data_IF_247204189595
#
_entry.id   IF_247204189595
#
_cell.length_a   1.000
_cell.length_b   1.000
_cell.length_c   1.000
_cell.angle_alpha   90.00
_cell.angle_beta   90.00
_cell.angle_gamma   90.00
#
_symmetry.space_group_name_H-M   'P 1'
#
loop_
_entity.id
_entity.type
_entity.pdbx_description
1 polymer ?
#
# COMPACT_ATOMS: atom_id res chain seq x y z
N UNK A 1 25.54 -8.24 5.22
CA UNK A 1 26.06 -6.93 4.62
C UNK A 1 24.75 -6.04 5.33
N UNK A 2 25.53 -4.96 5.70
CA UNK A 2 24.22 -4.12 5.84
C UNK A 2 23.13 -3.17 5.05
N UNK A 3 22.54 -2.87 5.05
CA UNK A 3 21.85 -2.15 3.69
C UNK A 3 21.94 -0.82 3.83
N UNK A 4 22.88 -0.37 3.16
CA UNK A 4 23.17 1.10 2.90
C UNK A 4 22.21 2.04 3.40
N UNK A 5 20.89 1.55 3.22
CA UNK A 5 20.07 2.55 3.41
C UNK A 5 19.37 2.99 4.96
N UNK A 6 19.78 1.70 5.50
CA UNK A 6 19.32 1.87 7.01
C UNK A 6 20.84 1.94 7.94
N UNK A 7 20.69 3.09 8.59
CA UNK A 7 21.95 3.51 9.71
C UNK A 7 21.77 2.44 10.67
N UNK A 8 20.82 1.66 11.18
CA UNK A 8 20.89 0.99 12.17
C UNK A 8 19.59 -0.49 12.26
N UNK A 9 19.56 -2.01 12.44
CA UNK A 9 18.34 -2.53 12.21
C UNK A 9 17.23 -1.96 13.64
N UNK A 10 17.81 -1.18 14.17
CA UNK A 10 16.72 -1.02 15.99
C UNK A 10 16.38 0.50 15.45
N UNK A 11 15.72 0.93 15.62
CA UNK A 11 15.10 2.52 15.27
C UNK A 11 15.50 3.26 16.56
N UNK A 12 15.76 4.34 16.63
CA UNK A 12 16.48 5.51 17.41
C UNK A 12 15.15 6.00 18.18
N UNK A 13 14.91 6.73 19.76
CA UNK A 13 13.95 7.05 20.36
C UNK A 13 13.46 8.15 19.55
N UNK A 14 13.92 9.08 18.87
CA UNK A 14 13.52 10.22 18.22
C UNK A 14 12.68 9.48 16.77
N UNK A 15 12.74 8.40 16.39
CA UNK A 15 12.43 7.94 15.03
C UNK A 15 11.03 7.78 15.60
N UNK A 16 10.90 6.59 16.67
CA UNK A 16 9.64 6.18 17.39
C UNK A 16 8.58 7.55 17.88
N UNK A 17 9.47 8.61 18.28
CA UNK A 17 8.41 9.53 18.66
C UNK A 17 7.94 10.48 17.78
N UNK A 18 8.51 10.21 16.26
CA UNK A 18 8.12 11.06 15.30
C UNK A 18 6.62 10.25 14.40
N UNK A 19 7.29 9.12 15.01
CA UNK A 19 5.64 7.88 13.92
C UNK A 19 5.01 7.90 15.12
N UNK A 20 4.91 8.04 16.24
CA UNK A 20 3.78 8.02 17.00
C UNK A 20 2.35 8.47 16.85
N UNK A 21 1.16 7.52 16.69
CA UNK A 21 0.22 7.94 16.18
C UNK A 21 -0.29 7.68 14.74
N UNK A 22 0.81 7.37 13.96
CA UNK A 22 0.36 7.13 12.89
C UNK A 22 0.16 5.84 12.16
N UNK A 23 -0.51 5.45 11.02
CA UNK A 23 -0.88 4.48 10.45
C UNK A 23 0.01 3.42 9.92
N UNK A 24 0.34 2.34 9.29
CA UNK A 24 0.71 1.74 8.29
C UNK A 24 -0.03 1.26 7.44
N UNK A 25 -0.63 1.55 6.65
CA UNK A 25 -1.27 1.20 5.74
C UNK A 25 -1.01 0.30 4.36
N UNK A 26 -0.59 0.00 4.51
CA UNK A 26 0.69 -1.55 3.78
C UNK A 26 0.76 -2.39 4.65
N UNK A 27 0.35 -3.62 5.16
CA UNK A 27 1.41 -4.47 6.04
C UNK A 27 0.82 -5.86 5.36
N UNK A 28 1.35 -6.90 5.37
CA UNK A 28 0.90 -8.58 5.31
C UNK A 28 1.57 -9.17 6.69
N UNK A 29 0.34 -9.52 7.07
CA UNK A 29 0.23 -9.98 8.31
C UNK A 29 -0.23 -11.45 8.62
N UNK A 30 -0.18 -12.91 9.54
CA UNK A 30 -1.01 -13.52 9.48
C UNK A 30 -2.82 -13.41 10.19
N UNK A 31 -3.06 -14.48 10.29
CA UNK A 31 -3.22 -15.63 9.09
C UNK A 31 -3.16 -14.96 7.46
N UNK A 32 -2.04 -16.21 6.84
CA UNK A 32 -2.04 -15.64 5.26
C UNK A 32 -1.75 -17.18 4.86
N UNK A 33 -2.28 -17.22 3.51
CA UNK A 33 -1.53 -18.61 2.81
C UNK A 33 -0.01 -18.39 2.59
N UNK A 34 0.49 -17.73 2.54
CA UNK A 34 2.39 -16.84 2.52
C UNK A 34 2.61 -17.21 3.79
N UNK A 35 4.00 -17.61 4.46
CA UNK A 35 4.42 -17.52 6.08
C UNK A 35 4.43 -15.93 6.03
N UNK A 36 4.28 -15.64 7.49
CA UNK A 36 4.26 -13.97 7.97
C UNK A 36 4.82 -14.34 9.18
N UNK A 37 5.60 -12.86 9.20
CA UNK A 37 6.60 -12.69 10.40
C UNK A 37 5.41 -13.06 11.78
N UNK A 38 4.27 -12.14 11.80
CA UNK A 38 3.47 -12.08 13.28
C UNK A 38 2.34 -12.28 12.43
N UNK A 39 1.22 -12.24 12.99
CA UNK A 39 0.22 -12.43 13.48
C UNK A 39 -0.73 -10.66 13.39
N UNK A 40 -1.88 -10.95 13.06
CA UNK A 40 -2.75 -9.57 12.74
C UNK A 40 -2.78 -9.02 14.49
N UNK A 41 -3.09 -10.27 15.31
CA UNK A 41 -3.57 -9.64 16.52
C UNK A 41 -2.20 -9.14 17.91
N UNK A 42 -1.26 -10.00 17.48
CA UNK A 42 0.06 -9.83 17.88
C UNK A 42 0.51 -8.30 17.52
N UNK A 43 0.60 -8.61 15.92
CA UNK A 43 0.71 -6.80 15.12
C UNK A 43 0.33 -5.55 16.34
N UNK A 44 -1.30 -5.78 16.39
CA UNK A 44 -1.89 -4.88 16.76
C UNK A 44 -1.56 -4.48 18.09
N UNK A 45 -0.88 -5.91 19.00
CA UNK A 45 -0.55 -5.42 20.34
C UNK A 45 0.95 -4.80 20.30
N UNK A 46 1.79 -5.28 19.30
CA UNK A 46 2.95 -4.48 19.33
C UNK A 46 2.85 -3.29 18.63
N UNK A 47 1.72 -2.75 17.73
CA UNK A 47 1.47 -1.11 17.35
C UNK A 47 1.30 -0.49 18.69
N UNK A 48 0.49 -1.03 19.83
CA UNK A 48 0.20 -0.14 20.83
C UNK A 48 1.41 0.08 21.51
N UNK A 49 2.45 -0.96 21.91
CA UNK A 49 3.49 -1.12 22.43
C UNK A 49 4.22 -0.01 22.26
N UNK A 50 5.02 0.30 20.82
CA UNK A 50 5.45 1.13 19.73
C UNK A 50 4.52 3.00 20.04
N UNK A 51 3.41 2.82 20.16
CA UNK A 51 2.48 4.01 19.91
C UNK A 51 2.12 4.82 18.55
N UNK A 52 2.26 3.00 17.81
CA UNK A 52 1.08 3.71 16.50
C UNK A 52 -0.07 3.47 16.62
N UNK A 53 -0.96 3.92 15.71
CA UNK A 53 -2.37 3.80 16.05
C UNK A 53 -3.34 2.67 15.55
N UNK A 54 -2.32 2.71 14.41
CA UNK A 54 -3.07 1.38 13.58
C UNK A 54 -2.40 0.78 11.88
N UNK A 55 -3.10 0.49 11.50
CA UNK A 55 -2.78 -0.27 10.27
C UNK A 55 -3.75 -0.98 8.98
N UNK A 56 -3.45 -1.04 8.05
CA UNK A 56 -4.25 -1.45 6.84
C UNK A 56 -4.15 -2.98 6.99
N UNK A 57 -4.72 -3.94 7.20
CA UNK A 57 -4.61 -5.56 6.80
C UNK A 57 -4.62 -5.81 4.94
N UNK A 58 -3.37 -5.42 4.68
CA UNK A 58 -3.56 -6.44 3.01
C UNK A 58 -3.52 -7.71 2.94
N UNK A 59 -4.48 -8.35 2.21
CA UNK A 59 -4.18 -9.47 1.54
C UNK A 59 -4.46 -9.93 0.57
N UNK A 60 -3.06 -10.49 -0.72
CA UNK A 60 -3.62 -10.35 -2.44
C UNK A 60 -4.89 -11.49 -2.58
N UNK A 61 -5.83 -12.36 -1.66
CA UNK A 61 -6.22 -13.22 -1.66
C UNK A 61 -7.35 -13.16 -1.14
N UNK A 62 -7.71 -12.92 -0.05
CA UNK A 62 -8.78 -12.44 0.51
C UNK A 62 -9.46 -11.26 1.39
N UNK A 63 -10.43 -10.64 0.95
CA UNK A 63 -11.16 -9.42 2.01
C UNK A 63 -10.55 -9.68 3.33
N UNK A 64 -10.41 -8.90 4.36
CA UNK A 64 -9.73 -8.45 5.72
C UNK A 64 -10.74 -7.36 6.21
N UNK A 65 -11.60 -7.06 6.16
CA UNK A 65 -12.64 -6.04 7.01
C UNK A 65 -13.18 -6.98 7.93
N UNK A 66 -13.67 -8.48 8.05
CA UNK A 66 -13.92 -8.89 8.87
C UNK A 66 -12.85 -9.20 9.78
N UNK A 67 -11.90 -9.61 9.55
CA UNK A 67 -10.71 -9.85 10.52
C UNK A 67 -10.11 -8.68 11.30
N UNK A 68 -10.30 -7.34 10.47
CA UNK A 68 -10.23 -5.92 11.15
C UNK A 68 -10.62 -5.95 11.77
N UNK A 69 -12.21 -6.08 12.00
CA UNK A 69 -13.13 -6.16 13.27
C UNK A 69 -13.27 -7.14 14.27
N UNK A 70 -12.25 -7.98 14.13
CA UNK A 70 -11.67 -9.46 15.40
C UNK A 70 -10.80 -8.68 15.92
N UNK A 71 -10.08 -8.04 15.03
CA UNK A 71 -8.34 -7.39 15.57
C UNK A 71 -8.66 -6.59 16.24
N UNK A 72 -9.96 -5.60 16.27
CA UNK A 72 -10.21 -4.56 16.75
C UNK A 72 -10.89 -4.71 18.29
N UNK A 73 -11.76 -5.97 18.12
CA UNK A 73 -12.36 -6.42 19.42
C UNK A 73 -11.59 -7.29 20.12
N UNK A 74 -10.29 -8.05 20.04
CA UNK A 74 -9.21 -8.52 20.49
C UNK A 74 -8.48 -7.50 21.01
N UNK A 75 -7.96 -6.60 20.55
CA UNK A 75 -7.12 -5.64 20.88
C UNK A 75 -7.14 -3.92 21.01
N UNK A 76 -8.70 -3.37 21.88
CA UNK A 76 -8.89 -2.60 22.14
C UNK A 76 -7.86 -1.30 21.85
N UNK A 77 -7.95 -0.90 21.16
CA UNK A 77 -7.06 0.93 21.73
C UNK A 77 -6.32 0.72 19.75
N UNK A 78 -6.50 -0.32 19.41
CA UNK A 78 -5.90 -0.82 17.84
C UNK A 78 -6.97 -0.53 16.99
N UNK A 79 -6.23 0.22 15.66
CA UNK A 79 -7.31 0.70 15.04
C UNK A 79 -7.04 -0.19 13.90
N UNK A 80 -7.36 -1.77 13.66
CA UNK A 80 -7.23 -2.44 12.26
C UNK A 80 -8.17 -1.98 11.56
N UNK A 81 -7.79 -1.60 9.77
CA UNK A 81 -8.77 -1.55 9.16
C UNK A 81 -8.61 -2.36 8.22
N UNK A 82 -9.54 -2.56 7.66
CA UNK A 82 -10.03 -3.30 6.70
C UNK A 82 -9.61 -3.50 4.93
N UNK A 83 -9.34 -4.21 3.99
CA UNK A 83 -9.27 -4.44 2.20
C UNK A 83 -9.64 -5.26 1.78
N UNK A 84 -9.89 -5.06 0.32
CA UNK A 84 -9.79 -5.63 -0.54
C UNK A 84 -8.83 -5.89 -1.84
N UNK A 85 -8.20 -6.76 -2.39
CA UNK A 85 -7.44 -6.90 -3.37
C UNK A 85 -8.21 -7.75 -4.29
N UNK A 86 -7.90 -6.64 -5.98
CA UNK A 86 -9.40 -7.03 -6.61
C UNK A 86 -8.42 -8.17 -7.94
N UNK A 87 -7.95 -9.47 -7.17
CA UNK A 87 -6.98 -10.57 -7.96
C UNK A 87 -8.02 -11.73 -8.36
N UNK A 88 -7.71 -12.11 -8.84
CA UNK A 88 -8.89 -13.59 -9.36
C UNK A 88 -9.81 -13.94 -8.24
N UNK A 89 -8.76 -14.17 -7.16
CA UNK A 89 -9.17 -14.89 -5.93
C UNK A 89 -10.38 -14.45 -5.57
N UNK A 90 -10.65 -13.39 -5.76
CA UNK A 90 -12.49 -12.42 -4.97
C UNK A 90 -13.06 -11.82 -6.62
N UNK A 91 -12.47 -12.96 -7.54
CA UNK A 91 -13.54 -12.24 -9.00
C UNK A 91 -12.68 -11.10 -9.53
N UNK A 92 -11.52 -10.66 -9.57
CA UNK A 92 -11.04 -9.81 -10.02
C UNK A 92 -11.72 -8.48 -10.01
N UNK A 93 -11.92 -7.89 -11.03
CA UNK A 93 -12.30 -6.61 -11.10
C UNK A 93 -14.51 -7.01 -10.69
N UNK A 94 -14.67 -7.11 -9.11
CA UNK A 94 -15.90 -7.80 -8.90
C UNK A 94 -16.61 -6.36 -8.36
N UNK A 95 -17.50 -5.78 -9.00
CA UNK A 95 -18.14 -5.13 -8.37
C UNK A 95 -18.85 -5.14 -6.80
N UNK A 96 -19.50 -6.54 -6.84
CA UNK A 96 -20.29 -7.16 -5.48
C UNK A 96 -19.11 -7.59 -4.52
N UNK A 97 -18.13 -7.80 -5.03
CA UNK A 97 -16.68 -7.74 -4.10
C UNK A 97 -16.44 -6.66 -3.42
N UNK A 98 -16.51 -6.10 -3.98
CA UNK A 98 -16.16 -4.15 -3.08
C UNK A 98 -17.23 -3.58 -2.80
N UNK A 99 -18.62 -4.06 -2.83
CA UNK A 99 -19.69 -3.48 -2.20
C UNK A 99 -20.05 -4.40 -0.78
N UNK A 100 -19.39 -5.63 -0.62
CA UNK A 100 -19.69 -6.50 0.56
C UNK A 100 -18.36 -5.78 0.98
N UNK A 101 -17.38 -5.83 1.05
CA UNK A 101 -16.41 -5.34 1.57
C UNK A 101 -16.69 -4.25 2.43
N UNK A 102 -17.03 -3.15 1.52
CA UNK A 102 -17.07 -1.85 2.00
C UNK A 102 -18.38 -1.94 3.07
N UNK A 103 -19.51 -2.54 3.04
CA UNK A 103 -20.16 -2.90 4.03
C UNK A 103 -19.59 -3.36 5.34
N UNK A 104 -18.95 -4.28 5.03
CA UNK A 104 -18.04 -5.00 6.40
C UNK A 104 -16.86 -4.46 6.84
N UNK A 105 -16.61 -3.12 6.12
CA UNK A 105 -15.84 -1.40 6.79
C UNK A 105 -14.64 -1.75 6.15
N UNK A 106 -14.54 -2.24 4.66
CA UNK A 106 -12.70 -2.07 4.42
C UNK A 106 -12.52 -0.61 3.97
N UNK A 107 -11.44 -0.03 4.36
CA UNK A 107 -11.02 1.01 3.67
C UNK A 107 -10.50 1.29 2.69
N UNK A 108 -9.59 0.23 2.54
CA UNK A 108 -8.94 -0.19 1.23
C UNK A 108 -8.92 -1.01 0.28
N UNK A 109 -9.09 -0.18 -1.08
CA UNK A 109 -8.91 -1.29 -2.22
C UNK A 109 -8.08 -1.00 -3.17
N UNK A 110 -7.85 -2.43 -3.33
CA UNK A 110 -6.88 -2.29 -4.40
C UNK A 110 -6.59 -2.92 -5.81
N UNK A 111 -6.77 -2.11 -6.53
CA UNK A 111 -6.38 -2.85 -7.89
C UNK A 111 -5.51 -4.17 -7.90
N UNK A 112 -5.77 -4.94 -9.24
CA UNK A 112 -5.48 -5.77 -8.87
C UNK A 112 -3.48 -5.78 -8.31
N UNK A 113 -3.10 -6.98 -7.98
CA UNK A 113 -2.00 -6.92 -7.75
C UNK A 113 -1.33 -8.60 -8.33
N UNK A 114 -1.05 -9.23 -7.70
CA UNK A 114 -0.62 -10.64 -7.96
C UNK A 114 -1.22 -11.35 -9.80
N UNK A 115 -2.50 -10.63 -9.58
CA UNK A 115 -2.86 -11.11 -11.04
C UNK A 115 -3.20 -10.48 -12.11
N UNK A 116 -2.30 -8.46 -11.80
CA UNK A 116 -2.24 -7.50 -12.85
C UNK A 116 -1.60 -8.56 -14.00
N UNK A 117 -2.50 -7.49 -14.98
CA UNK A 117 -1.76 -8.41 -16.31
C UNK A 117 -0.48 -8.17 -16.41
N UNK A 118 -0.08 -6.64 -15.86
CA UNK A 118 1.43 -5.58 -16.07
C UNK A 118 2.18 -6.72 -14.86
N UNK A 119 2.01 -7.28 -14.28
CA UNK A 119 2.65 -8.07 -13.13
C UNK A 119 3.24 -9.63 -12.87
N UNK A 120 2.23 -10.06 -14.02
CA UNK A 120 2.50 -11.66 -14.36
C UNK A 120 3.06 -11.42 -15.19
N UNK A 121 3.37 -10.48 -16.28
CA UNK A 121 4.55 -10.71 -17.00
C UNK A 121 5.84 -10.17 -16.46
N UNK A 122 5.83 -9.13 -15.63
CA UNK A 122 7.29 -8.20 -15.84
C UNK A 122 7.61 -8.79 -13.65
N UNK A 123 6.78 -10.11 -13.05
CA UNK A 123 7.16 -10.00 -11.83
C UNK A 123 8.68 -10.94 -11.50
N UNK A 124 9.37 -11.22 -13.07
CA UNK A 124 10.50 -11.84 -12.72
C UNK A 124 11.88 -10.74 -13.38
N UNK A 125 11.20 -9.62 -13.94
CA UNK A 125 12.25 -8.35 -13.81
C UNK A 125 12.73 -7.76 -13.09
N UNK A 126 13.47 -8.44 -12.50
CA UNK A 126 14.02 -7.50 -11.16
C UNK A 126 15.65 -7.02 -11.42
N UNK A 127 15.51 -6.27 -10.32
CA UNK A 127 17.10 -5.48 -10.73
C UNK A 127 18.42 -6.65 -10.23
N UNK A 128 19.24 -6.84 -10.53
CA UNK A 128 20.01 -8.05 -9.85
C UNK A 128 20.91 -7.61 -8.28
N UNK A 129 20.30 -9.01 -7.89
CA UNK A 129 20.58 -9.06 -6.21
C UNK A 129 19.39 -8.60 -5.42
N UNK A 130 17.95 -8.34 -6.11
CA UNK A 130 16.77 -7.74 -5.62
C UNK A 130 16.00 -9.37 -4.85
N UNK A 131 15.41 -8.98 -4.19
CA UNK A 131 14.50 -10.30 -3.26
C UNK A 131 13.76 -10.60 -4.42
N UNK A 132 13.60 -11.65 -4.56
CA UNK A 132 11.71 -11.66 -5.58
C UNK A 132 11.01 -12.02 -4.36
N UNK A 133 9.53 -11.10 -4.97
CA UNK A 133 8.06 -11.59 -3.85
C UNK A 133 7.85 -13.30 -3.73
N UNK A 134 7.80 -12.96 -2.35
CA UNK A 134 7.18 -14.79 -1.79
C UNK A 134 6.11 -15.21 -2.92
N UNK A 135 5.27 -14.62 -2.84
CA UNK A 135 4.15 -14.95 -3.62
C UNK A 135 4.38 -15.69 -4.92
N UNK A 136 5.27 -15.35 -5.82
CA UNK A 136 5.97 -16.13 -7.06
C UNK A 136 5.74 -17.68 -6.80
N UNK A 137 6.47 -18.16 -5.53
CA UNK A 137 6.02 -19.77 -5.88
C UNK A 137 4.69 -20.32 -5.51
N UNK A 138 3.92 -19.27 -4.78
CA UNK A 138 2.69 -19.65 -4.91
C UNK A 138 1.85 -19.72 -6.39
N UNK A 139 2.36 -18.73 -6.81
CA UNK A 139 1.79 -18.64 -8.17
C UNK A 139 2.11 -19.62 -9.18
N UNK A 140 3.70 -20.33 -8.95
CA UNK A 140 3.98 -21.29 -9.61
C UNK A 140 3.06 -22.59 -9.29
N UNK A 141 2.94 -23.02 -8.36
CA UNK A 141 2.13 -24.14 -7.60
C UNK A 141 0.91 -24.27 -8.36
N UNK A 142 0.40 -22.80 -8.05
CA UNK A 142 -1.00 -22.40 -8.84
C UNK A 142 -1.45 -23.07 -10.43
N UNK A 143 -0.42 -22.48 -10.83
CA UNK A 143 -0.20 -22.79 -12.61
C UNK A 143 -0.27 -24.47 -13.08
N UNK A 144 1.06 -25.00 -12.23
CA UNK A 144 1.24 -26.23 -12.00
C UNK A 144 -0.02 -27.34 -11.46
N UNK A 145 -0.70 -26.98 -11.01
CA UNK A 145 -1.93 -27.43 -10.79
C UNK A 145 -3.17 -27.43 -11.54
N UNK A 146 -3.31 -26.29 -12.76
CA UNK A 146 -4.09 -26.26 -13.61
C UNK A 146 -5.10 -25.05 -13.04
N UNK A 147 -4.71 -24.61 -11.62
CA UNK A 147 -5.34 -23.24 -11.02
C UNK A 147 -5.24 -22.22 -11.13
N UNK A 148 -4.24 -21.45 -12.94
CA UNK A 148 -3.93 -20.48 -12.96
C UNK A 148 -5.25 -19.46 -13.65
N UNK A 149 -4.87 -18.25 -12.78
CA UNK A 149 -6.67 -18.11 -13.73
C UNK A 149 -5.73 -16.66 -14.58
N UNK A 150 -6.62 -16.37 -15.75
CA UNK A 150 -6.56 -15.76 -16.29
C UNK A 150 -6.05 -14.15 -15.98
N UNK A 151 -4.93 -13.09 -16.61
CA UNK A 151 -4.48 -12.11 -15.94
C UNK A 151 -5.66 -10.69 -16.07
N UNK A 152 -5.80 -10.21 -14.93
CA UNK A 152 -7.09 -9.52 -14.06
C UNK A 152 -6.58 -7.99 -15.44
N UNK A 153 -7.10 -7.89 -16.77
CA UNK A 153 -7.19 -6.43 -17.33
C UNK A 153 -7.92 -5.65 -16.53
N UNK A 154 -7.47 -4.04 -16.71
CA UNK A 154 -8.24 -3.29 -16.45
C UNK A 154 -8.29 -1.77 -17.43
N UNK A 155 -7.55 -2.43 -18.59
CA UNK A 155 -7.87 -1.74 -19.92
C UNK A 155 -8.67 -2.41 -21.17
N UNK A 156 -9.09 -1.95 -21.58
CA UNK A 156 -9.24 -2.94 -22.74
C UNK A 156 -7.97 -2.08 -24.31
N UNK A 157 -8.75 -2.93 -25.24
CA UNK A 157 -7.33 -3.28 -26.54
C UNK A 157 -7.05 -1.82 -26.93
N UNK A 158 -8.13 -0.58 -26.82
CA UNK A 158 -8.08 0.81 -27.01
C UNK A 158 -7.33 1.68 -26.03
N UNK A 159 -6.77 0.89 -24.50
CA UNK A 159 -6.08 1.63 -23.66
C UNK A 159 -7.45 2.51 -22.44
N UNK A 160 -8.55 1.96 -23.33
CA UNK A 160 -9.91 2.93 -22.58
C UNK A 160 -9.75 2.10 -21.06
N UNK A 161 -10.06 2.64 -20.49
CA UNK A 161 -11.28 1.93 -19.24
C UNK A 161 -11.73 0.93 -18.94
N UNK A 162 -11.92 -0.63 -18.83
CA UNK A 162 -13.00 -1.52 -18.68
C UNK A 162 -14.14 -0.73 -18.11
N UNK A 163 -15.36 -1.41 -18.29
CA UNK A 163 -16.82 -1.29 -17.96
C UNK A 163 -16.93 -1.33 -16.66
N UNK A 164 -16.01 -2.67 -16.31
CA UNK A 164 -15.83 -3.28 -14.83
C UNK A 164 -15.05 -2.47 -14.45
N UNK A 165 -14.05 -1.53 -14.58
CA UNK A 165 -13.11 -0.97 -13.84
C UNK A 165 -13.86 0.50 -13.08
N UNK A 166 -14.78 1.27 -14.01
CA UNK A 166 -15.53 2.30 -14.19
C UNK A 166 -16.75 1.77 -13.01
N UNK A 167 -17.34 0.23 -13.18
CA UNK A 167 -18.21 0.23 -11.79
C UNK A 167 -17.58 0.05 -10.78
N UNK A 168 -16.20 -0.20 -10.39
CA UNK A 168 -15.40 -0.59 -9.41
C UNK A 168 -15.24 0.97 -8.86
N UNK A 169 -14.58 2.06 -9.45
CA UNK A 169 -14.80 3.10 -9.51
C UNK A 169 -15.43 3.89 -8.92
N UNK A 170 -16.50 3.83 -9.01
CA UNK A 170 -18.02 4.71 -8.91
C UNK A 170 -18.30 4.34 -7.76
N UNK A 171 -17.87 2.59 -7.07
CA UNK A 171 -18.51 2.21 -6.17
C UNK A 171 -17.65 2.38 -4.58
N UNK A 172 -16.25 2.16 -5.06
CA UNK A 172 -14.77 3.12 -4.20
C UNK A 172 -15.31 4.57 -4.08
N UNK A 173 -15.85 5.34 -4.93
CA UNK A 173 -16.05 6.82 -4.56
C UNK A 173 -17.57 6.80 -3.53
N UNK A 174 -18.51 6.35 -4.04
CA UNK A 174 -19.88 6.24 -3.72
C UNK A 174 -20.01 5.66 -2.07
N UNK A 175 -19.01 4.83 -1.48
CA UNK A 175 -18.75 4.66 -0.23
C UNK A 175 -17.37 5.09 0.27
N UNK A 176 -16.48 6.33 0.11
CA UNK A 176 -15.72 6.98 0.26
C UNK A 176 -14.48 6.33 0.79
N UNK A 177 -14.26 5.38 -0.13
CA UNK A 177 -12.69 4.58 0.12
C UNK A 177 -11.18 5.02 -0.44
N UNK A 178 -10.59 4.35 0.02
CA UNK A 178 -9.15 4.67 -0.80
C UNK A 178 -8.83 3.63 -1.66
N UNK A 179 -8.78 4.45 -2.90
CA UNK A 179 -8.41 3.48 -3.96
C UNK A 179 -6.64 3.18 -4.21
N UNK A 180 -6.35 2.40 -4.14
CA UNK A 180 -4.79 2.01 -4.27
C UNK A 180 -4.60 1.18 -5.83
N UNK A 181 -3.71 1.83 -6.41
CA UNK A 181 -3.06 1.05 -7.91
C UNK A 181 -2.73 -0.51 -7.50
N UNK A 182 -2.08 -0.49 -6.93
CA UNK A 182 -2.28 -2.35 -6.55
C UNK A 182 -0.68 -2.40 -7.49
N UNK A 183 -0.40 -3.21 -8.42
CA UNK A 183 0.56 -3.46 -9.42
C UNK A 183 -0.06 -3.63 -10.78
N UNK A 184 -0.50 -2.38 -11.26
CA UNK A 184 -0.68 -1.98 -12.60
C UNK A 184 -0.11 -1.49 -13.23
N UNK A 185 0.61 -1.56 -14.23
CA UNK A 185 1.51 -0.97 -14.88
C UNK A 185 1.17 0.49 -15.20
N UNK A 186 2.08 1.37 -15.68
CA UNK A 186 2.63 2.63 -15.97
C UNK A 186 1.64 2.88 -16.51
N UNK A 187 1.08 2.70 -17.77
CA UNK A 187 -0.12 3.07 -18.85
C UNK A 187 -1.56 2.82 -18.08
N UNK A 188 -1.67 1.89 -17.31
CA UNK A 188 -2.82 1.59 -16.48
C UNK A 188 -3.04 2.43 -15.15
N UNK A 189 -2.03 2.81 -14.51
CA UNK A 189 -1.96 3.91 -13.71
C UNK A 189 -2.25 4.89 -13.76
N UNK A 190 -2.14 5.28 -15.18
CA UNK A 190 -2.16 6.46 -15.55
C UNK A 190 -3.73 6.84 -16.03
N UNK A 191 -4.34 5.93 -16.69
CA UNK A 191 -5.52 6.01 -16.70
C UNK A 191 -6.39 5.84 -16.02
N UNK A 192 -6.46 4.63 -15.19
CA UNK A 192 -7.17 4.52 -13.89
C UNK A 192 -7.22 5.56 -12.82
N UNK A 193 -5.85 6.54 -12.40
CA UNK A 193 -6.15 7.49 -11.74
C UNK A 193 -7.11 9.05 -12.21
N UNK A 194 -7.15 8.97 -13.30
CA UNK A 194 -7.33 9.72 -14.52
C UNK A 194 -9.23 9.21 -14.18
N UNK A 195 -9.72 8.00 -14.73
CA UNK A 195 -11.12 7.55 -14.59
C UNK A 195 -11.34 7.65 -13.06
N UNK A 196 -10.68 7.16 -11.94
CA UNK A 196 -11.16 7.60 -10.86
C UNK A 196 -11.32 8.89 -9.60
N UNK A 197 -10.55 9.96 -10.41
CA UNK A 197 -10.78 11.54 -10.21
C UNK A 197 -12.22 11.70 -11.16
N UNK A 198 -11.84 11.47 -11.96
CA UNK A 198 -13.52 11.57 -12.78
C UNK A 198 -14.93 11.01 -11.96
N UNK A 199 -14.51 9.33 -11.79
CA UNK A 199 -15.77 9.15 -10.99
C UNK A 199 -15.69 9.12 -9.17
N UNK A 200 -15.12 10.57 -9.17
CA UNK A 200 -15.42 11.82 -7.94
C UNK A 200 -14.98 10.49 -6.69
N UNK A 201 -13.63 9.42 -7.08
CA UNK A 201 -12.67 8.94 -6.16
C UNK A 201 -12.13 10.07 -5.40
N UNK A 202 -12.18 10.50 -3.80
CA UNK A 202 -10.94 11.56 -3.18
C UNK A 202 -9.61 11.38 -2.89
N UNK A 203 -9.45 9.88 -2.73
CA UNK A 203 -8.81 9.49 -1.60
C UNK A 203 -7.77 8.26 -2.70
N UNK A 204 -6.76 8.81 -3.35
CA UNK A 204 -6.07 7.78 -4.61
C UNK A 204 -4.53 7.53 -4.36
N UNK A 205 -4.13 6.15 -4.15
CA UNK A 205 -2.89 6.16 -3.62
C UNK A 205 -2.25 5.28 -4.83
N UNK A 206 -1.27 5.67 -5.06
CA UNK A 206 -0.43 5.21 -6.55
C UNK A 206 0.67 4.51 -5.44
N UNK A 207 0.53 3.28 -5.62
CA UNK A 207 0.98 2.25 -4.70
C UNK A 207 2.62 2.00 -5.35
N UNK A 208 3.48 1.96 -4.79
CA UNK A 208 5.04 1.69 -4.43
C UNK A 208 5.21 1.87 -6.21
N UNK A 209 5.24 3.31 -6.53
CA UNK A 209 5.29 3.98 -7.61
C UNK A 209 6.87 3.42 -8.72
N UNK A 210 7.82 3.09 -7.65
CA UNK A 210 8.93 3.33 -8.08
C UNK A 210 9.10 1.65 -8.26
N UNK A 211 8.39 0.39 -7.96
CA UNK A 211 8.74 -0.67 -8.07
C UNK A 211 8.88 -1.08 -9.85
N UNK A 212 9.94 -1.72 -10.12
CA UNK A 212 10.23 -2.15 -11.25
C UNK A 212 8.94 -2.42 -12.48
N UNK A 213 7.81 -2.84 -11.61
CA UNK A 213 6.95 -2.96 -12.76
C UNK A 213 5.85 -2.51 -12.87
N UNK A 214 6.22 -1.48 -11.97
CA UNK A 214 4.78 0.16 -11.76
C UNK A 214 6.08 1.09 -12.93
N UNK A 215 7.60 1.10 -12.37
CA UNK A 215 8.67 2.27 -13.03
C UNK A 215 7.71 3.71 -13.38
N UNK A 216 7.20 4.13 -12.56
CA UNK A 216 6.85 6.01 -13.84
C UNK A 216 8.07 6.75 -12.91
N UNK A 217 8.26 6.88 -14.51
CA UNK A 217 8.86 8.50 -14.04
C UNK A 217 8.40 9.58 -13.32
N UNK A 218 9.70 10.28 -13.22
CA UNK A 218 9.33 11.70 -12.22
C UNK A 218 8.32 12.76 -12.68
N UNK A 219 7.66 12.79 -14.49
CA UNK A 219 6.96 13.12 -14.57
C UNK A 219 5.47 12.96 -15.00
N UNK A 220 5.42 11.95 -14.74
CA UNK A 220 4.05 10.85 -14.47
C UNK A 220 3.72 10.62 -13.19
N UNK A 221 4.92 10.55 -12.34
CA UNK A 221 4.62 10.58 -10.81
C UNK A 221 3.89 12.30 -10.38
N UNK A 222 4.66 13.57 -11.02
CA UNK A 222 4.02 14.69 -10.58
C UNK A 222 2.60 14.80 -11.01
N UNK A 223 2.75 13.80 -12.21
CA UNK A 223 1.00 14.24 -13.10
C UNK A 223 -0.05 13.41 -12.13
N UNK A 224 0.27 12.47 -11.18
CA UNK A 224 -0.72 11.95 -11.15
C UNK A 224 -1.03 12.75 -9.38
N UNK A 225 0.01 13.23 -9.05
CA UNK A 225 0.10 14.45 -7.57
C UNK A 225 -0.81 15.40 -7.95
N UNK A 226 -0.73 15.97 -9.19
CA UNK A 226 -1.53 17.23 -9.91
C UNK A 226 -2.73 16.76 -9.98
N UNK A 227 -3.05 15.41 -10.23
CA UNK A 227 -4.56 14.92 -9.55
C UNK A 227 -5.27 14.84 -8.81
N UNK A 228 -4.49 15.22 -7.46
CA UNK A 228 -4.51 14.62 -5.74
C UNK A 228 -4.36 13.62 -5.64
N UNK A 229 -3.19 12.75 -6.00
CA UNK A 229 -3.40 11.18 -5.78
C UNK A 229 -1.82 11.08 -5.12
N UNK A 230 -1.54 10.77 -3.50
CA UNK A 230 -0.76 10.18 -2.89
C UNK A 230 0.43 9.31 -3.45
N UNK A 231 1.24 9.53 -3.34
CA UNK A 231 2.28 8.48 -4.11
C UNK A 231 2.93 7.68 -2.55
N UNK A 232 2.92 6.45 -2.79
CA UNK A 232 3.45 5.41 -1.75
C UNK A 232 4.56 5.39 -1.27
N UNK A 233 5.32 5.63 -0.66
CA UNK A 233 6.87 4.97 -0.06
C UNK A 233 7.30 4.11 0.56
N UNK A 234 7.06 3.02 -0.35
CA UNK A 234 7.47 1.91 0.80
C UNK A 234 8.45 1.36 1.64
N UNK A 235 8.54 0.94 2.79
CA UNK A 235 10.16 0.65 3.48
C UNK A 235 10.83 -0.43 2.63
N UNK A 236 10.26 -1.56 2.25
CA UNK A 236 10.58 -2.78 1.23
C UNK A 236 11.35 -2.31 -0.17
N UNK A 237 10.63 -1.61 -0.03
CA UNK A 237 10.99 -0.90 -1.65
C UNK A 237 12.90 -0.60 -1.76
N UNK A 238 13.28 0.01 -1.00
CA UNK A 238 14.75 0.15 -0.86
C UNK A 238 15.45 -1.05 -0.31
N UNK A 239 14.76 -1.50 1.01
CA UNK A 239 15.35 -2.55 1.94
C UNK A 239 15.84 -3.84 0.90
N UNK A 240 15.09 -4.34 -0.03
CA UNK A 240 14.80 -4.98 -0.77
C UNK A 240 15.37 -5.34 -2.22
N UNK A 241 16.67 -3.79 -2.61
CA UNK A 241 17.25 -3.36 -3.29
C UNK A 241 16.34 -3.56 -4.90
N UNK A 242 15.00 -3.25 -4.44
CA UNK A 242 14.43 -2.65 -5.97
C UNK A 242 14.31 -1.42 -6.60
N UNK A 243 14.80 -0.32 -5.73
CA UNK A 243 15.09 0.84 -6.21
C UNK A 243 16.31 1.78 -5.42
N UNK A 244 16.92 2.33 -5.84
CA UNK A 244 17.65 2.75 -4.69
C UNK A 244 17.29 4.31 -3.83
N UNK A 245 17.84 4.11 -2.92
CA UNK A 245 16.99 5.01 -1.50
C UNK A 245 17.48 6.32 -2.05
N UNK A 246 19.03 6.72 -2.23
CA UNK A 246 18.96 8.44 -2.74
C UNK A 246 17.71 8.59 -3.77
N UNK A 247 17.85 8.12 -4.95
CA UNK A 247 17.19 8.15 -6.26
C UNK A 247 15.32 8.48 -5.52
N UNK A 248 14.99 7.41 -4.36
CA UNK A 248 13.58 7.24 -4.06
C UNK A 248 13.66 9.05 -3.23
N UNK A 249 14.68 9.47 -2.53
CA UNK A 249 14.73 10.75 -1.79
C UNK A 249 14.89 11.74 -3.13
N UNK A 250 15.49 11.96 -3.82
CA UNK A 250 15.17 12.88 -4.92
C UNK A 250 13.83 12.82 -5.59
N UNK A 251 12.88 11.94 -5.33
CA UNK A 251 11.78 11.66 -5.80
C UNK A 251 10.61 12.54 -5.16
N UNK A 252 11.05 11.99 -3.80
CA UNK A 252 9.81 12.61 -2.96
C UNK A 252 10.49 13.67 -2.73
N UNK A 253 11.63 14.98 -2.76
CA UNK A 253 12.12 15.98 -2.71
C UNK A 253 10.58 16.77 -4.24
N UNK A 254 11.04 16.11 -5.62
CA UNK A 254 10.50 16.71 -6.61
C UNK A 254 9.47 16.67 -6.58
N UNK A 255 8.26 15.38 -5.43
CA UNK A 255 6.67 15.50 -5.86
C UNK A 255 6.13 15.64 -4.81
N UNK A 256 6.88 16.20 -3.07
CA UNK A 256 6.81 17.03 -2.21
C UNK A 256 6.07 16.20 -1.53
N UNK A 257 6.22 16.40 0.14
CA UNK A 257 5.92 15.53 1.19
C UNK A 257 4.43 15.75 1.12
N UNK A 258 3.89 16.50 0.98
CA UNK A 258 2.43 16.66 0.63
C UNK A 258 1.42 15.67 0.36
N UNK A 259 2.05 15.17 -0.71
CA UNK A 259 1.43 14.11 -1.31
C UNK A 259 2.40 12.35 -1.36
N UNK A 260 3.42 12.85 -0.27
CA UNK A 260 3.83 11.59 0.33
C UNK A 260 3.16 10.70 1.11
N UNK A 261 2.96 9.59 1.22
CA UNK A 261 2.63 8.50 2.08
C UNK A 261 4.10 7.83 2.49
N UNK A 262 3.66 7.45 4.03
CA UNK A 262 5.06 6.18 3.85
C UNK A 262 4.30 5.02 4.81
N UNK A 263 4.86 4.19 4.21
CA UNK A 263 4.27 2.93 4.50
C UNK A 263 5.45 1.98 4.81
N UNK A 264 5.25 0.48 5.20
CA UNK A 264 6.10 -0.53 5.25
C UNK A 264 6.19 -1.86 3.83
N UNK A 265 5.04 -2.07 3.66
CA UNK A 265 4.97 -3.40 3.06
C UNK A 265 5.55 -4.26 3.31
N UNK A 266 5.44 -4.41 5.19
CA UNK A 266 6.71 -5.46 6.13
C UNK A 266 5.29 -6.10 6.06
N UNK A 267 5.62 -7.63 6.98
CA UNK A 267 5.40 -9.14 7.19
C UNK A 267 5.69 -10.34 6.91
N UNK A 268 6.70 -10.54 5.48
CA UNK A 268 7.65 -11.15 5.28
C UNK A 268 8.98 -11.61 6.72
N UNK A 269 9.18 -12.84 6.77
CA UNK A 269 9.72 -13.60 7.84
C UNK A 269 11.36 -12.95 7.93
N UNK A 270 11.68 -12.48 6.72
CA UNK A 270 13.30 -12.12 6.74
C UNK A 270 13.70 -10.57 6.98
N UNK A 271 12.50 -9.72 6.69
CA UNK A 271 12.27 -8.10 6.88
C UNK A 271 12.43 -7.97 8.07
N UNK A 272 12.14 -6.66 8.86
CA UNK A 272 12.32 -6.51 9.82
C UNK A 272 11.58 -6.75 10.34
N UNK A 273 11.15 -6.63 11.88
CA UNK A 273 9.89 -6.68 12.76
C UNK A 273 8.93 -5.08 12.22
N UNK A 274 7.53 -5.62 11.99
CA UNK A 274 6.42 -4.85 11.41
C UNK A 274 6.13 -3.55 12.24
N UNK A 275 6.13 -3.29 13.64
CA UNK A 275 5.94 -2.38 14.15
C UNK A 275 7.31 -1.58 14.19
N UNK A 276 8.75 -2.06 13.81
CA UNK A 276 9.75 -0.68 13.30
C UNK A 276 9.80 -0.37 12.37
N UNK A 277 8.78 -1.25 11.35
CA UNK A 277 9.43 -0.37 9.77
C UNK A 277 9.16 1.33 9.48
N UNK A 278 7.98 1.64 10.13
CA UNK A 278 7.96 3.07 9.86
C UNK A 278 9.29 4.28 10.90
N UNK A 279 9.77 3.48 11.94
CA UNK A 279 10.47 4.34 12.65
C UNK A 279 11.99 3.97 11.87
N UNK A 280 12.20 3.08 11.36
CA UNK A 280 13.48 2.75 10.59
C UNK A 280 13.53 3.61 9.46
N UNK A 281 12.49 3.74 9.00
CA UNK A 281 12.03 4.79 7.54
C UNK A 281 11.78 5.95 7.53
N UNK A 282 11.50 6.63 9.20
CA UNK A 282 11.77 7.84 10.13
C UNK A 282 13.53 8.02 10.04
N UNK A 283 13.97 7.08 10.64
CA UNK A 283 15.98 7.38 10.86
C UNK A 283 16.56 7.32 9.33
N UNK A 284 16.27 6.74 8.45
CA UNK A 284 16.32 6.81 6.84
C UNK A 284 16.55 8.14 6.57
N UNK A 285 15.14 8.84 6.48
CA UNK A 285 14.42 9.86 6.14
C UNK A 285 15.71 11.08 7.13
N UNK A 286 15.29 11.12 8.36
CA UNK A 286 16.31 12.07 9.12
C UNK A 286 17.83 12.10 8.76
N UNK A 287 18.30 10.82 8.35
CA UNK A 287 19.72 10.58 7.54
C UNK A 287 20.10 11.18 6.27
N UNK A 288 18.89 11.31 5.37
CA UNK A 288 18.53 12.21 4.13
C UNK A 288 18.19 13.50 4.24
N UNK A 289 18.45 14.10 5.46
CA UNK A 289 17.86 15.62 5.54
C UNK A 289 16.66 15.96 5.53
N UNK A 290 15.63 15.21 5.79
CA UNK A 290 14.47 15.13 6.06
C UNK A 290 14.09 16.20 7.62
N UNK A 291 13.29 17.37 7.94
CA UNK A 291 12.87 17.66 8.94
C UNK A 291 11.74 16.72 9.95
N UNK A 292 11.74 17.36 10.94
CA UNK A 292 11.04 16.37 11.30
C UNK A 292 9.60 16.59 11.33
N UNK A 293 9.33 17.95 10.91
CA UNK A 293 7.65 18.21 10.26
C UNK A 293 7.59 17.37 9.13
N UNK A 294 8.67 17.33 8.01
CA UNK A 294 8.16 16.87 7.01
C UNK A 294 8.09 14.83 7.32
N UNK A 295 8.72 14.91 7.84
CA UNK A 295 8.49 13.06 8.16
C UNK A 295 7.20 12.87 9.04
N UNK A 296 6.78 13.98 9.72
CA UNK A 296 5.33 13.82 10.92
C UNK A 296 4.36 14.12 9.81
N UNK A 297 4.41 14.78 8.35
CA UNK A 297 3.60 14.96 7.63
C UNK A 297 3.57 13.70 6.81
N UNK A 298 4.38 12.83 6.23
CA UNK A 298 4.54 12.10 5.51
C UNK A 298 3.68 11.09 5.80
N UNK A 299 4.47 10.49 7.24
CA UNK A 299 3.88 9.20 8.15
C UNK A 299 2.51 9.56 9.14
N UNK A 300 2.21 10.35 9.81
CA UNK A 300 1.27 10.51 10.73
C UNK A 300 0.34 11.14 10.09
N UNK A 301 0.21 12.80 9.51
CA UNK A 301 -0.75 13.74 8.35
C UNK A 301 -1.66 12.69 7.55
N UNK A 302 -0.77 12.31 6.53
CA UNK A 302 -1.04 11.68 5.36
C UNK A 302 -1.80 10.39 5.77
N UNK A 303 -1.16 9.77 6.58
CA UNK A 303 -1.56 7.72 6.59
C UNK A 303 -3.02 8.24 8.06
N UNK A 304 -2.92 9.05 8.61
CA UNK A 304 -4.34 9.44 9.60
C UNK A 304 -5.81 10.03 8.72
N UNK A 305 -4.99 10.70 7.93
CA UNK A 305 -6.12 11.30 6.47
C UNK A 305 -6.73 10.18 5.75
N UNK A 306 -6.03 9.66 5.31
CA UNK A 306 -5.95 8.28 4.21
C UNK A 306 -6.70 6.78 5.42
N UNK A 307 -6.40 6.92 6.33
CA UNK A 307 -7.45 6.04 7.33
C UNK A 307 -8.38 6.73 7.70
N UNK A 308 -9.09 8.01 7.39
CA UNK A 308 -10.34 8.16 7.45
C UNK A 308 -10.35 8.71 9.09
N UNK A 309 -8.98 8.89 9.31
CA UNK A 309 -9.38 9.46 11.09
C UNK A 309 -8.10 11.01 10.96
N UNK A 310 -8.47 11.26 9.74
CA UNK A 310 -8.07 13.28 10.00
C UNK A 310 -8.82 14.30 10.69
N UNK A 311 -8.12 15.39 11.04
CA UNK A 311 -9.14 16.10 11.68
C UNK A 311 -9.93 16.47 10.56
N UNK A 312 -11.56 16.76 10.71
CA UNK A 312 -12.43 17.37 9.67
C UNK A 312 -11.80 18.76 9.73
N UNK A 313 -11.38 19.22 8.75
CA UNK A 313 -10.87 20.48 7.97
C UNK A 313 -11.76 21.48 8.56
N UNK A 314 -12.18 22.94 8.96
CA UNK A 314 -12.61 23.66 9.02
C UNK A 314 -13.71 24.03 8.00
N UNK A 315 -14.58 23.09 8.03
CA UNK A 315 -15.41 23.22 6.63
C UNK A 315 -16.42 22.18 6.38
N UNK A 316 -16.49 20.86 6.75
CA UNK A 316 -17.42 20.41 6.60
C UNK A 316 -18.38 19.82 7.82
N UNK A 317 -18.78 20.55 8.16
CA UNK A 317 -20.58 20.16 9.17
C UNK A 317 -21.44 21.07 8.52
N UNK A 318 -22.18 20.28 7.46
CA UNK A 318 -23.45 20.36 7.11
C UNK A 318 -23.84 18.95 7.04
#
# INVERSE_FOLDING_TARGET
MSNPMLPSTTPSDAARRLVRGSYDLHVHVAPDVMRRRITDVDLARAFLGVGLAGFVLKSHYVPTAERAAVVNAAVPGCDALGAIALNSAVGGLNPMAVEIAAREGARVVWMPTVDAANHRQTARDLPAGATPPMWLELQDDLRRRGLDAEPVEVLGTGGNVLPRTRAVLELIAGHGLVLATGHLGRREILAVTRAAVDAGVRQIVITHPEFPQQDLTLDEQKSVVDLGAYLERCLTTPLTGKYPWPEMVSNIRATGVDATIVTTDLGQPHNPPVEDGLALMADAMLAAGFTEKEIQRMTVGNSRLLAGRGEAGPGNQA
#
